data_IF_940346543777
#
_entry.id   IF_940346543777
#
_cell.length_a   1.000
_cell.length_b   1.000
_cell.length_c   1.000
_cell.angle_alpha   90.00
_cell.angle_beta   90.00
_cell.angle_gamma   90.00
#
_symmetry.space_group_name_H-M   'P 1'
#
loop_
_entity.id
_entity.type
_entity.pdbx_description
1 polymer ?
#
# COMPACT_ATOMS: atom_id res chain seq x y z
N UNK A 1 9.84 2.10 -8.28
CA UNK A 1 9.04 3.19 -8.76
C UNK A 1 7.83 2.00 -9.01
N UNK A 2 6.89 2.71 -8.97
CA UNK A 2 5.46 1.71 -9.14
C UNK A 2 5.20 1.99 -10.57
N UNK A 3 4.88 0.93 -11.68
CA UNK A 3 4.96 0.69 -13.07
C UNK A 3 3.77 1.45 -13.34
N UNK A 4 2.60 1.28 -13.37
CA UNK A 4 0.88 1.64 -13.14
C UNK A 4 0.83 3.00 -13.40
N UNK A 5 1.61 3.85 -11.96
CA UNK A 5 0.89 4.44 -11.58
C UNK A 5 1.49 6.08 -12.91
N UNK A 6 2.36 6.16 -13.69
CA UNK A 6 2.08 6.72 -14.87
C UNK A 6 0.71 6.72 -15.62
N UNK A 7 1.15 5.51 -15.99
CA UNK A 7 -0.53 5.20 -16.91
C UNK A 7 -1.73 5.75 -16.12
N UNK A 8 -1.94 5.11 -14.79
CA UNK A 8 -2.81 5.80 -14.00
C UNK A 8 -3.21 7.13 -14.02
N UNK A 9 -1.99 7.82 -14.26
CA UNK A 9 -1.98 9.49 -13.91
C UNK A 9 -2.70 10.06 -15.18
N UNK A 10 -2.03 9.37 -16.55
CA UNK A 10 -2.65 9.62 -17.64
C UNK A 10 -4.40 9.76 -17.85
N UNK A 11 -4.59 8.09 -17.60
CA UNK A 11 -5.95 8.02 -17.60
C UNK A 11 -7.00 8.79 -16.81
N UNK A 12 -6.66 9.44 -15.10
CA UNK A 12 -6.74 10.23 -14.38
C UNK A 12 -7.26 11.67 -14.93
N UNK A 13 -6.32 11.96 -15.95
CA UNK A 13 -6.99 13.49 -16.62
C UNK A 13 -7.31 13.23 -17.70
N UNK A 14 -8.01 12.03 -18.22
CA UNK A 14 -9.06 12.20 -19.20
C UNK A 14 -10.44 12.48 -18.83
N UNK A 15 -11.06 14.22 -19.28
CA UNK A 15 -12.24 14.13 -19.37
C UNK A 15 -13.46 12.81 -19.11
N UNK A 16 -12.99 11.96 -20.18
CA UNK A 16 -14.18 11.14 -20.10
C UNK A 16 -13.18 9.74 -20.13
N UNK A 17 -13.41 8.41 -20.04
CA UNK A 17 -13.23 7.17 -20.10
C UNK A 17 -13.57 6.49 -21.06
N UNK A 18 -13.34 5.94 -21.95
CA UNK A 18 -14.03 4.35 -22.81
C UNK A 18 -14.24 3.42 -22.02
N UNK A 19 -15.18 2.43 -22.24
CA UNK A 19 -15.08 1.02 -21.47
C UNK A 19 -13.97 0.66 -21.77
N UNK A 20 -13.28 0.71 -22.48
CA UNK A 20 -12.14 -0.48 -22.54
C UNK A 20 -10.94 0.53 -21.50
N UNK A 21 -10.60 1.49 -21.80
CA UNK A 21 -9.98 2.31 -20.55
C UNK A 21 -10.48 2.11 -19.43
N UNK A 22 -11.84 2.10 -18.79
CA UNK A 22 -12.45 1.66 -17.38
C UNK A 22 -11.37 0.52 -16.89
N UNK A 23 -11.78 -0.60 -18.07
CA UNK A 23 -11.26 -1.97 -17.67
C UNK A 23 -9.99 -2.00 -17.32
N UNK A 24 -8.90 -1.40 -18.61
CA UNK A 24 -7.31 -0.95 -18.15
C UNK A 24 -7.34 -0.53 -16.59
N UNK A 25 -7.89 0.80 -16.62
CA UNK A 25 -7.39 1.45 -15.22
C UNK A 25 -8.13 0.50 -13.89
N UNK A 26 -8.65 -0.21 -14.19
CA UNK A 26 -9.43 -1.09 -12.81
C UNK A 26 -8.15 -2.36 -12.77
N UNK A 27 -8.10 -2.77 -13.48
CA UNK A 27 -6.58 -3.38 -13.83
C UNK A 27 -5.20 -2.35 -13.17
N UNK A 28 -5.15 -1.61 -13.93
CA UNK A 28 -3.95 -1.02 -13.52
C UNK A 28 -4.15 -1.33 -11.82
N UNK A 29 -5.07 -0.44 -11.04
CA UNK A 29 -5.70 -0.13 -9.86
C UNK A 29 -5.36 -1.11 -9.28
N UNK A 30 -5.41 -2.67 -9.55
CA UNK A 30 -5.87 -3.70 -8.88
C UNK A 30 -4.11 -4.00 -8.75
N UNK A 31 -3.61 -3.73 -9.58
CA UNK A 31 -1.91 -4.19 -9.60
C UNK A 31 -0.95 -3.13 -8.75
N UNK A 32 -1.18 -1.56 -8.30
CA UNK A 32 -0.95 -0.45 -8.17
C UNK A 32 -1.38 -1.04 -6.74
N UNK A 33 -2.66 -1.04 -6.18
CA UNK A 33 -2.76 -1.40 -4.74
C UNK A 33 -2.19 -2.44 -4.02
N UNK A 34 -1.89 -3.36 -5.08
CA UNK A 34 -1.31 -4.76 -4.55
C UNK A 34 0.19 -4.13 -4.25
N UNK A 35 0.67 -3.80 -5.25
CA UNK A 35 2.18 -3.16 -4.67
C UNK A 35 2.45 -1.99 -3.23
N UNK A 36 1.25 -1.66 -3.33
CA UNK A 36 1.18 -0.28 -1.92
C UNK A 36 1.01 -1.48 -0.80
N UNK A 37 0.22 -2.06 -0.90
CA UNK A 37 -0.07 -3.07 0.44
C UNK A 37 1.13 -3.27 1.07
N UNK A 38 1.94 -4.31 -0.37
CA UNK A 38 2.89 -4.84 0.28
C UNK A 38 4.25 -4.18 0.48
N UNK A 39 4.30 -2.48 0.26
CA UNK A 39 4.72 -1.51 1.04
C UNK A 39 4.74 -1.47 2.13
N UNK A 40 2.95 -1.08 2.43
CA UNK A 40 2.89 -1.01 3.58
C UNK A 40 3.08 -1.94 4.72
N UNK A 41 2.98 -3.37 4.67
CA UNK A 41 3.28 -4.45 4.97
C UNK A 41 4.34 -4.65 5.25
N UNK A 42 5.98 -3.96 4.35
CA UNK A 42 7.49 -3.83 4.99
C UNK A 42 7.74 -3.17 5.76
N UNK A 43 6.95 -1.85 5.62
CA UNK A 43 6.82 -0.68 6.39
C UNK A 43 6.65 -0.94 7.96
N UNK A 44 5.35 -1.51 8.17
CA UNK A 44 5.16 -2.10 9.25
C UNK A 44 5.55 -3.40 9.55
N UNK A 45 6.49 -4.47 8.94
CA UNK A 45 7.04 -5.38 9.71
C UNK A 45 8.53 -4.86 10.55
N UNK A 46 8.82 -3.83 10.11
CA UNK A 46 9.72 -3.01 11.05
C UNK A 46 10.03 -1.48 11.97
N UNK A 47 8.48 -1.16 11.63
CA UNK A 47 7.87 -0.24 12.50
C UNK A 47 7.95 -0.01 14.26
N UNK A 48 8.01 0.39 15.33
CA UNK A 48 8.25 0.77 16.08
C UNK A 48 7.22 2.39 16.80
N UNK A 49 6.89 2.19 17.80
CA UNK A 49 6.08 3.06 18.36
C UNK A 49 7.03 3.61 19.77
N UNK A 50 7.53 4.68 20.04
CA UNK A 50 7.75 5.01 20.99
C UNK A 50 7.17 6.20 21.74
N UNK A 51 6.66 6.33 23.05
CA UNK A 51 6.13 7.92 23.42
C UNK A 51 7.25 8.06 24.01
N UNK A 52 6.70 9.39 24.50
CA UNK A 52 7.59 10.80 24.94
C UNK A 52 8.69 10.48 25.85
N UNK A 53 8.51 9.41 26.86
CA UNK A 53 9.06 8.99 27.61
C UNK A 53 10.42 8.32 27.32
N UNK A 54 10.55 7.84 25.88
CA UNK A 54 11.14 6.35 25.52
C UNK A 54 10.79 5.33 25.70
N UNK A 55 9.87 5.04 26.01
CA UNK A 55 8.73 3.74 26.23
C UNK A 55 8.37 3.21 24.93
N UNK A 56 8.77 2.07 24.26
CA UNK A 56 8.34 0.99 23.72
C UNK A 56 6.96 0.56 23.59
N UNK A 57 6.03 1.45 22.92
CA UNK A 57 4.25 1.43 22.88
C UNK A 57 3.74 0.85 21.65
N UNK A 58 4.85 0.24 20.80
CA UNK A 58 4.44 -0.73 19.59
C UNK A 58 2.32 -1.61 20.16
N UNK A 59 1.79 -0.98 19.31
CA UNK A 59 0.95 -1.82 19.96
C UNK A 59 0.37 -3.64 19.42
N UNK A 60 -0.04 -3.86 20.33
CA UNK A 60 0.35 -5.60 20.60
C UNK A 60 -0.03 -6.45 19.24
N UNK A 61 -1.07 -6.18 18.93
CA UNK A 61 -1.44 -6.63 17.63
C UNK A 61 -0.42 -6.81 16.22
N UNK A 62 0.04 -5.13 16.48
CA UNK A 62 1.31 -5.39 15.09
C UNK A 62 2.56 -6.23 15.73
N UNK A 63 2.76 -6.66 16.69
CA UNK A 63 3.83 -7.14 17.32
C UNK A 63 3.60 -8.49 17.18
N UNK A 64 2.65 -8.88 17.25
CA UNK A 64 2.41 -10.19 17.35
C UNK A 64 2.13 -10.81 15.61
N UNK A 65 1.72 -9.75 14.88
CA UNK A 65 2.06 -9.74 13.21
C UNK A 65 3.24 -10.19 12.81
N UNK A 66 4.01 -9.63 13.39
CA UNK A 66 5.45 -9.44 13.20
C UNK A 66 6.18 -10.39 13.76
N UNK A 67 5.94 -10.89 14.73
CA UNK A 67 6.65 -12.17 15.03
C UNK A 67 5.92 -13.39 14.55
N UNK A 68 4.59 -13.45 13.89
CA UNK A 68 4.10 -14.99 13.57
C UNK A 68 4.21 -14.72 11.72
N UNK A 69 5.39 -13.67 11.75
CA UNK A 69 5.37 -12.88 10.16
C UNK A 69 4.46 -12.51 9.56
N UNK A 70 2.71 -12.96 9.61
CA UNK A 70 1.70 -12.66 9.29
C UNK A 70 1.39 -10.80 8.73
N UNK A 71 2.48 -10.25 8.38
CA UNK A 71 2.46 -9.26 7.77
C UNK A 71 2.17 -8.84 6.33
N UNK A 72 0.76 -9.19 6.14
CA UNK A 72 0.72 -9.60 4.20
C UNK A 72 0.37 -8.60 3.80
#
# INVERSE_FOLDING_TARGET
MIPELKRLNVLARLPTLSPEQRAEREQLRQAYLAQIRAQVSGHLSVMTVIDPNGKNVTPAALRDAQASGNIR
#
